data_IF_417293701038
#
_entry.id   IF_417293701038
#
_cell.length_a   1.000
_cell.length_b   1.000
_cell.length_c   1.000
_cell.angle_alpha   90.00
_cell.angle_beta   90.00
_cell.angle_gamma   90.00
#
_symmetry.space_group_name_H-M   'P 1'
#
loop_
_entity.id
_entity.type
_entity.pdbx_description
1 polymer ?
#
# COMPACT_ATOMS: atom_id res chain seq x y z
N UNK A 1 5.51 10.74 19.50
CA UNK A 1 5.20 10.75 18.27
C UNK A 1 4.09 10.28 18.29
N UNK A 2 4.33 8.80 18.03
CA UNK A 2 3.27 7.71 18.11
C UNK A 2 2.19 7.78 19.29
N UNK A 3 2.59 8.43 20.69
CA UNK A 3 1.43 8.50 21.46
C UNK A 3 0.55 9.54 21.29
N UNK A 4 1.22 10.52 20.74
CA UNK A 4 0.28 11.65 20.19
C UNK A 4 -1.01 11.30 19.12
N UNK A 5 -0.35 10.20 18.25
CA UNK A 5 -1.20 10.16 16.86
C UNK A 5 -2.54 9.05 17.47
N UNK A 6 -2.02 8.30 18.36
CA UNK A 6 -2.90 7.44 18.84
C UNK A 6 -4.11 7.68 19.58
N UNK A 7 -4.13 8.92 20.91
CA UNK A 7 -5.09 9.68 20.67
C UNK A 7 -5.39 10.71 20.26
N UNK A 8 -4.85 11.65 19.67
CA UNK A 8 -5.25 13.04 19.16
C UNK A 8 -5.63 12.73 17.44
N UNK A 9 -4.74 12.05 16.99
CA UNK A 9 -5.30 12.00 15.58
C UNK A 9 -6.59 11.68 14.92
N UNK A 10 -7.60 12.42 14.46
CA UNK A 10 -9.07 11.85 14.36
C UNK A 10 -9.19 10.56 13.33
N UNK A 11 -8.47 10.62 12.56
CA UNK A 11 -8.43 9.41 11.28
C UNK A 11 -7.80 8.37 12.12
N UNK A 12 -6.85 8.57 12.86
CA UNK A 12 -6.61 7.17 13.47
C UNK A 12 -7.10 6.72 14.83
N UNK A 13 -8.15 7.64 15.30
CA UNK A 13 -9.09 6.93 16.04
C UNK A 13 -10.26 6.61 15.17
N UNK A 14 -10.50 6.97 13.89
CA UNK A 14 -11.32 6.40 13.70
C UNK A 14 -11.45 5.05 12.48
N UNK A 15 -9.98 4.87 12.29
CA UNK A 15 -9.62 3.18 11.54
C UNK A 15 -9.71 3.03 12.94
N UNK A 16 -9.22 2.47 14.42
CA UNK A 16 -9.25 1.90 15.17
C UNK A 16 -10.69 1.41 15.60
N UNK A 17 -11.76 2.71 15.76
CA UNK A 17 -12.87 2.12 15.69
C UNK A 17 -13.79 1.36 14.61
N UNK A 18 -13.38 1.47 13.57
CA UNK A 18 -13.59 0.84 12.25
C UNK A 18 -13.38 -0.82 12.20
N UNK A 19 -11.91 -0.80 12.74
CA UNK A 19 -11.36 -2.18 13.30
C UNK A 19 -12.29 -2.79 13.93
N UNK A 20 -12.56 -2.05 15.26
CA UNK A 20 -13.46 -3.04 16.48
C UNK A 20 -15.20 -2.84 15.95
N UNK A 21 -15.85 -1.98 14.86
CA UNK A 21 -16.89 -2.13 14.55
C UNK A 21 -16.55 -3.41 13.42
N UNK A 22 -15.44 -3.95 12.86
CA UNK A 22 -15.40 -5.11 11.71
C UNK A 22 -15.22 -6.13 12.32
N UNK A 23 -15.05 -6.24 13.79
CA UNK A 23 -14.72 -7.80 14.54
C UNK A 23 -13.44 -7.73 14.82
N UNK A 24 -12.40 -7.16 14.65
CA UNK A 24 -10.87 -6.97 14.75
C UNK A 24 -10.27 -5.82 15.87
N UNK A 25 -10.84 -5.61 16.69
CA UNK A 25 -10.27 -4.73 17.69
C UNK A 25 -8.81 -4.48 17.89
N UNK A 26 -8.24 -3.36 18.13
CA UNK A 26 -6.68 -3.15 18.74
C UNK A 26 -6.24 -1.90 19.57
N UNK A 27 -5.53 -2.34 20.52
CA UNK A 27 -5.13 -2.05 21.36
C UNK A 27 -4.09 -0.90 21.10
N UNK A 28 -3.39 -0.59 22.47
CA UNK A 28 -2.02 0.19 21.98
C UNK A 28 -0.70 -0.44 21.90
N UNK A 29 -1.17 -1.78 22.32
CA UNK A 29 0.11 -3.34 22.13
C UNK A 29 0.14 -3.31 20.62
N UNK A 30 -0.93 -3.37 19.82
CA UNK A 30 -0.95 -3.47 18.64
C UNK A 30 0.23 -2.56 18.17
N UNK A 31 0.95 -1.40 18.39
CA UNK A 31 2.01 -0.03 17.94
C UNK A 31 3.11 -0.67 18.06
N UNK A 32 3.60 -0.35 17.94
CA UNK A 32 5.26 -0.63 18.05
C UNK A 32 6.22 0.61 17.22
N UNK A 33 7.10 1.69 17.91
CA UNK A 33 7.78 2.57 17.72
C UNK A 33 9.01 1.85 17.27
N UNK A 34 10.10 1.39 16.72
CA UNK A 34 11.32 0.61 16.57
C UNK A 34 12.27 1.08 15.88
N UNK A 35 13.62 0.98 15.66
CA UNK A 35 14.86 1.70 14.64
C UNK A 35 14.82 -0.17 13.75
N UNK A 36 14.41 0.72 12.41
CA UNK A 36 14.21 -0.48 11.33
C UNK A 36 15.71 -0.04 10.08
N UNK A 37 15.91 -0.96 9.42
CA UNK A 37 17.15 -1.04 8.18
C UNK A 37 16.64 -0.58 7.54
N UNK A 38 15.42 -1.31 6.88
CA UNK A 38 14.36 -0.72 5.88
C UNK A 38 14.37 0.66 5.79
N UNK A 39 14.42 1.81 4.02
CA UNK A 39 14.15 2.74 3.98
C UNK A 39 12.38 2.64 3.86
N UNK A 40 11.69 2.42 5.53
CA UNK A 40 10.42 2.70 5.10
C UNK A 40 9.93 3.29 6.28
N UNK A 41 8.73 3.94 6.41
CA UNK A 41 8.58 5.16 7.60
C UNK A 41 7.76 3.92 8.75
N UNK A 42 7.32 2.83 7.98
CA UNK A 42 6.43 1.47 9.08
C UNK A 42 6.07 0.68 7.96
N UNK A 43 5.57 -0.35 8.81
CA UNK A 43 4.62 -1.65 7.81
C UNK A 43 3.60 -2.08 9.46
N UNK A 44 2.41 -3.04 8.49
CA UNK A 44 1.53 -3.78 9.20
C UNK A 44 2.16 -5.01 8.93
N UNK A 45 2.05 -6.07 9.61
CA UNK A 45 2.17 -7.50 9.29
C UNK A 45 0.96 -7.85 9.66
N UNK A 46 0.56 -8.95 9.96
CA UNK A 46 -0.54 -9.86 10.41
C UNK A 46 -0.34 -10.67 11.73
N UNK A 47 -0.70 -10.78 12.55
CA UNK A 47 -0.47 -10.71 13.80
C UNK A 47 0.24 -10.52 14.58
N UNK A 48 1.20 -9.31 14.38
CA UNK A 48 1.95 -8.47 15.16
C UNK A 48 1.85 -7.39 14.73
N UNK A 49 1.07 -6.55 14.07
CA UNK A 49 0.31 -5.52 14.51
C UNK A 49 1.10 -3.84 13.61
N UNK A 50 1.29 -2.73 14.14
CA UNK A 50 1.57 -1.92 13.51
C UNK A 50 3.00 -1.87 13.74
N UNK A 51 4.11 -1.35 12.94
CA UNK A 51 5.47 -0.68 13.41
C UNK A 51 5.77 0.44 13.21
N UNK A 52 6.40 1.20 13.44
CA UNK A 52 6.55 3.17 13.40
C UNK A 52 8.10 3.08 13.02
N UNK A 53 8.90 3.04 12.08
CA UNK A 53 10.26 3.42 12.04
C UNK A 53 10.88 4.59 12.78
N UNK A 54 11.14 4.48 13.87
CA UNK A 54 11.17 5.74 14.59
C UNK A 54 12.67 6.44 14.10
N UNK A 55 13.75 5.99 13.04
CA UNK A 55 14.35 6.55 12.33
C UNK A 55 14.42 7.17 10.99
N UNK A 56 13.33 6.46 10.59
CA UNK A 56 12.54 7.01 9.27
C UNK A 56 11.32 7.87 9.19
N UNK A 57 11.13 8.41 9.98
CA UNK A 57 10.16 9.72 10.41
C UNK A 57 11.01 10.76 11.69
N UNK A 58 10.64 12.05 10.80
CA UNK A 58 10.95 13.48 11.50
C UNK A 58 10.10 14.18 12.38
N UNK A 59 8.70 14.07 11.49
CA UNK A 59 7.78 14.30 12.08
C UNK A 59 6.40 13.84 12.60
N UNK A 60 5.56 14.42 13.28
CA UNK A 60 4.43 14.26 13.72
C UNK A 60 3.30 13.88 12.89
N UNK A 61 3.37 14.83 11.52
CA UNK A 61 2.32 14.42 10.32
C UNK A 61 3.02 13.26 9.47
N UNK A 62 4.39 12.98 9.24
CA UNK A 62 4.66 11.94 9.26
C UNK A 62 4.77 10.82 9.51
N UNK A 63 4.34 10.44 10.85
CA UNK A 63 3.75 9.47 11.89
C UNK A 63 2.34 9.17 12.16
N UNK A 64 1.57 10.33 11.98
CA UNK A 64 0.19 10.15 11.77
C UNK A 64 -0.19 9.97 10.40
N UNK A 65 0.25 9.98 9.48
CA UNK A 65 0.09 9.65 7.50
C UNK A 65 1.11 7.78 8.01
N UNK A 66 1.66 7.68 8.56
CA UNK A 66 2.34 6.17 8.83
C UNK A 66 1.15 5.13 9.30
N UNK A 67 0.65 5.60 10.78
CA UNK A 67 -0.29 4.36 11.20
C UNK A 67 -1.33 4.69 10.71
N UNK A 68 -1.76 5.48 9.88
CA UNK A 68 -3.54 5.76 9.13
C UNK A 68 -3.17 4.88 8.21
N UNK A 69 -2.15 4.76 7.14
CA UNK A 69 -1.73 4.01 6.10
C UNK A 69 -1.67 2.34 6.70
N UNK A 70 -0.86 2.35 7.43
CA UNK A 70 -1.15 0.65 8.20
C UNK A 70 -2.50 0.68 8.74
N UNK A 71 -3.15 1.13 9.41
CA UNK A 71 -4.10 0.89 10.04
C UNK A 71 -5.18 0.75 9.07
N UNK A 72 -5.32 0.76 7.41
CA UNK A 72 -6.15 0.80 6.49
C UNK A 72 -5.76 -0.76 5.97
N UNK A 73 -4.28 -1.05 5.70
CA UNK A 73 -3.74 -2.33 5.50
C UNK A 73 -4.33 -3.33 6.64
N UNK A 74 -4.68 -3.25 7.86
CA UNK A 74 -5.07 -3.90 8.99
C UNK A 74 -6.16 -4.22 8.71
N UNK A 75 -7.35 -2.68 8.16
CA UNK A 75 -8.70 -3.10 8.41
C UNK A 75 -9.04 -3.98 7.12
N UNK A 76 -7.97 -3.77 5.77
CA UNK A 76 -8.49 -4.60 5.07
C UNK A 76 -8.15 -6.35 5.14
N UNK A 77 -6.99 -6.43 5.84
CA UNK A 77 -6.90 -7.56 6.40
C UNK A 77 -8.10 -8.64 7.14
N UNK A 78 -8.53 -7.46 8.21
CA UNK A 78 -9.48 -7.89 9.20
C UNK A 78 -10.69 -8.26 8.60
N UNK A 79 -10.61 -7.25 7.67
CA UNK A 79 -12.67 -7.60 6.68
C UNK A 79 -12.47 -8.46 5.18
N UNK A 80 -11.45 -8.47 4.47
CA UNK A 80 -11.20 -9.75 3.81
C UNK A 80 -11.20 -10.69 3.88
N UNK A 81 -12.17 -11.48 3.59
CA UNK A 81 -12.39 -12.85 3.33
C UNK A 81 -11.38 -13.77 2.60
N UNK A 82 -10.84 -13.27 2.02
CA UNK A 82 -9.44 -13.90 0.85
C UNK A 82 -8.75 -12.93 0.61
N UNK A 83 -8.05 -12.33 1.53
CA UNK A 83 -6.99 -10.99 1.43
C UNK A 83 -5.69 -12.19 1.21
N UNK A 84 -4.79 -12.22 -0.08
CA UNK A 84 -3.50 -12.69 0.15
C UNK A 84 -2.66 -12.02 -0.50
N UNK A 85 -2.05 -11.72 0.79
CA UNK A 85 -0.31 -10.39 0.51
C UNK A 85 0.40 -10.85 -0.78
N UNK A 86 0.80 -11.87 -0.72
CA UNK A 86 1.55 -13.08 -1.82
C UNK A 86 0.71 -12.33 -3.10
N UNK A 87 -0.30 -12.30 -3.33
CA UNK A 87 -1.17 -11.86 -4.78
C UNK A 87 -0.69 -9.78 -4.94
N UNK A 88 -0.45 -9.93 -5.93
CA UNK A 88 0.19 -8.60 -6.44
C UNK A 88 -1.27 -7.68 -7.04
N UNK A 89 -2.04 -8.26 -6.88
CA UNK A 89 -3.49 -7.41 -7.13
C UNK A 89 -4.39 -7.47 -5.68
N UNK A 90 -4.64 -8.21 -4.68
CA UNK A 90 -4.49 -7.76 -3.54
C UNK A 90 -4.01 -6.79 -2.84
N UNK A 91 -2.44 -6.98 -2.65
CA UNK A 91 -2.12 -5.68 -2.09
C UNK A 91 -1.67 -4.90 -3.04
N UNK A 92 -1.83 -4.92 -4.70
CA UNK A 92 -2.32 -3.38 -5.23
C UNK A 92 -3.35 -2.62 -4.57
N UNK A 93 -4.20 -3.65 -4.29
CA UNK A 93 -5.82 -2.74 -3.75
C UNK A 93 -5.57 -2.10 -2.78
N UNK A 94 -4.96 -2.89 -1.27
CA UNK A 94 -4.60 -2.29 -0.40
C UNK A 94 -3.33 -0.99 -0.36
N UNK A 95 -2.58 -1.33 -0.77
CA UNK A 95 -1.56 -0.30 -1.47
C UNK A 95 -2.72 1.28 -2.06
N UNK A 96 -3.36 0.79 -2.73
CA UNK A 96 -4.37 2.25 -3.42
C UNK A 96 -5.15 2.88 -2.03
N UNK A 97 -5.64 2.10 -1.76
CA UNK A 97 -7.00 2.35 -0.35
C UNK A 97 -6.03 3.15 0.53
N UNK A 98 -4.68 2.60 1.20
CA UNK A 98 -4.05 2.90 2.01
C UNK A 98 -3.51 4.25 1.43
N UNK A 99 -2.52 4.73 0.33
CA UNK A 99 -2.61 5.75 -0.20
C UNK A 99 -3.67 6.82 0.00
N UNK A 100 -5.01 6.48 -0.77
CA UNK A 100 -5.82 7.35 -1.05
C UNK A 100 -6.63 7.67 0.69
N UNK A 101 -6.57 6.73 1.45
CA UNK A 101 -7.21 7.43 3.06
C UNK A 101 -6.52 7.75 4.02
N UNK A 102 -5.05 7.12 3.96
CA UNK A 102 -3.83 8.00 4.89
C UNK A 102 -3.94 9.25 4.81
N UNK A 103 -4.16 9.99 3.83
CA UNK A 103 -3.52 11.58 3.74
C UNK A 103 -2.29 11.83 3.07
N UNK A 104 -1.79 10.37 2.69
CA UNK A 104 -0.10 10.20 1.95
C UNK A 104 0.00 11.13 0.68
N UNK A 105 -1.72 11.39 0.17
CA UNK A 105 -1.57 11.76 -1.25
C UNK A 105 -2.18 13.41 -0.70
N UNK A 106 -2.16 14.04 0.23
CA UNK A 106 -2.91 15.30 0.16
C UNK A 106 -2.56 16.38 -0.65
N UNK A 107 -2.68 17.50 -1.12
CA UNK A 107 -2.70 18.71 -2.06
C UNK A 107 -1.16 19.11 -1.42
N UNK A 108 -1.95 19.77 -0.07
CA UNK A 108 -0.67 20.28 0.56
C UNK A 108 0.81 19.44 0.61
N UNK A 109 0.88 18.16 1.05
CA UNK A 109 1.86 17.41 1.24
C UNK A 109 2.57 17.62 -0.25
N UNK A 110 1.87 17.05 -1.21
CA UNK A 110 2.48 17.07 -2.32
C UNK A 110 3.00 17.86 -3.36
N UNK A 111 2.58 19.50 -2.87
CA UNK A 111 3.05 20.72 -2.89
C UNK A 111 4.24 20.85 -2.12
N UNK A 112 4.38 21.32 -1.22
CA UNK A 112 5.41 21.00 -0.59
C UNK A 112 6.40 20.08 -0.88
N UNK A 113 6.19 18.75 -1.13
CA UNK A 113 7.18 17.69 -1.68
C UNK A 113 7.71 17.57 -2.77
N UNK A 114 7.27 18.45 -3.64
CA UNK A 114 7.10 17.89 -5.58
C UNK A 114 7.26 19.23 -6.02
N UNK A 115 6.47 20.58 -5.30
CA UNK A 115 6.59 21.84 -5.91
C UNK A 115 5.56 22.19 -6.64
N UNK A 116 5.03 22.24 -7.63
CA UNK A 116 4.08 23.50 -8.53
C UNK A 116 3.84 22.52 -9.41
N UNK A 117 4.55 21.77 -9.96
CA UNK A 117 4.62 21.13 -11.18
C UNK A 117 3.18 20.22 -10.99
N UNK A 118 2.86 19.81 -10.12
CA UNK A 118 1.72 18.59 -9.78
C UNK A 118 0.25 19.16 -9.78
N UNK A 119 0.04 20.46 -9.23
CA UNK A 119 -1.03 20.99 -7.73
C UNK A 119 -2.58 20.97 -8.96
N UNK A 120 -2.07 20.24 -10.16
CA UNK A 120 -3.35 20.52 -10.84
C UNK A 120 -4.12 19.10 -11.41
N UNK A 121 -3.58 18.33 -10.78
CA UNK A 121 -3.92 16.80 -11.17
C UNK A 121 -4.61 16.04 -9.60
N UNK A 122 -5.84 15.00 -9.89
CA UNK A 122 -6.67 15.05 -8.48
C UNK A 122 -5.59 14.11 -8.08
N UNK A 123 -5.98 13.40 -7.19
CA UNK A 123 -4.59 12.86 -6.03
C UNK A 123 -4.29 11.67 -6.55
N UNK A 124 -4.47 11.08 -7.64
CA UNK A 124 -5.20 9.74 -8.60
C UNK A 124 -3.24 9.60 -8.85
N UNK A 125 -2.51 10.72 -9.59
CA UNK A 125 -1.24 10.12 -9.95
C UNK A 125 -0.22 9.43 -8.86
N UNK A 126 -0.44 10.58 -7.53
CA UNK A 126 0.04 10.52 -6.48
C UNK A 126 -0.01 8.87 -5.85
N UNK A 127 -1.54 8.49 -5.72
CA UNK A 127 -2.13 7.40 -5.45
C UNK A 127 -1.19 6.78 -6.01
N UNK A 128 -1.04 5.94 -7.44
CA UNK A 128 -0.82 5.33 -8.53
C UNK A 128 0.48 5.44 -8.20
N UNK A 129 1.38 6.18 -7.93
CA UNK A 129 2.57 6.18 -8.01
C UNK A 129 3.13 5.10 -6.54
N UNK A 130 2.44 6.02 -5.56
CA UNK A 130 2.71 5.29 -4.27
C UNK A 130 2.32 3.47 -4.57
N UNK A 131 1.53 3.53 -4.54
CA UNK A 131 0.89 1.74 -4.84
C UNK A 131 1.80 0.98 -5.55
N UNK A 132 2.24 1.26 -6.67
CA UNK A 132 3.38 1.00 -7.68
C UNK A 132 4.76 0.78 -7.23
N UNK A 133 5.24 1.55 -6.25
CA UNK A 133 6.35 1.75 -5.45
C UNK A 133 6.71 0.57 -4.60
N UNK A 134 5.14 0.62 -3.65
CA UNK A 134 5.24 -0.51 -2.33
C UNK A 134 4.97 -1.63 -3.20
N UNK A 135 4.24 -2.07 -3.91
CA UNK A 135 3.71 -3.47 -4.61
C UNK A 135 4.92 -3.98 -5.34
N UNK A 136 6.34 -3.18 -5.91
CA UNK A 136 7.48 -3.41 -6.72
C UNK A 136 8.39 -3.93 -5.37
N UNK A 137 8.40 -3.50 -4.15
CA UNK A 137 8.67 -4.04 -3.24
C UNK A 137 8.44 -5.35 -2.19
N UNK A 138 7.20 -5.81 -3.30
CA UNK A 138 6.59 -6.88 -2.44
C UNK A 138 7.65 -8.16 -2.69
N UNK A 139 8.02 -9.16 -2.11
CA UNK A 139 9.28 -10.34 -2.22
C UNK A 139 8.16 -11.17 -3.63
N UNK A 140 7.66 -11.41 -3.22
CA UNK A 140 6.61 -12.13 -4.43
C UNK A 140 6.48 -11.60 -5.92
N UNK A 141 6.75 -10.36 -6.19
CA UNK A 141 6.88 -9.54 -7.16
C UNK A 141 7.72 -9.71 -8.34
N UNK A 142 8.45 -11.03 -7.88
CA UNK A 142 9.52 -11.45 -9.34
C UNK A 142 8.95 -13.10 -9.42
N UNK A 143 8.44 -14.07 -8.68
CA UNK A 143 7.43 -15.57 -8.65
C UNK A 143 6.44 -15.06 -9.85
N UNK A 144 6.01 -16.34 -10.81
CA UNK A 144 5.25 -16.21 -11.82
C UNK A 144 3.95 -16.29 -10.28
N UNK A 145 2.29 -15.49 -10.93
CA UNK A 145 1.46 -15.53 -10.29
C UNK A 145 0.95 -17.03 -9.91
N UNK A 146 0.96 -17.57 -8.64
CA UNK A 146 -0.17 -18.61 -8.90
C UNK A 146 -1.31 -18.49 -9.46
N UNK A 147 -1.67 -19.39 -10.36
CA UNK A 147 -2.70 -19.36 -11.31
C UNK A 147 -3.72 -19.99 -10.23
N UNK A 148 -4.21 -18.96 -9.85
CA UNK A 148 -6.15 -19.37 -9.33
C UNK A 148 -6.34 -19.31 -10.37
N UNK A 149 -7.15 -20.74 -10.52
CA UNK A 149 -8.06 -20.58 -11.40
C UNK A 149 -9.00 -20.46 -11.73
N UNK A 150 -9.25 -19.15 -12.89
CA UNK A 150 -10.49 -18.64 -13.20
C UNK A 150 -9.82 -18.35 -14.56
N UNK A 151 -10.43 -19.35 -15.39
CA UNK A 151 -10.77 -19.17 -16.90
C UNK A 151 -10.74 -17.84 -17.44
N UNK A 152 -9.84 -17.02 -17.73
CA UNK A 152 -9.56 -15.77 -18.56
C UNK A 152 -8.51 -16.65 -19.51
N UNK A 153 -8.90 -17.18 -20.68
CA UNK A 153 -8.21 -17.54 -22.12
C UNK A 153 -7.77 -15.89 -22.44
N UNK A 154 -6.46 -15.77 -22.76
CA UNK A 154 -5.66 -14.95 -23.53
C UNK A 154 -4.52 -15.22 -24.52
N UNK A 155 -5.01 -15.86 -25.46
CA UNK A 155 -4.12 -16.26 -26.47
C UNK A 155 -3.48 -15.31 -26.73
N UNK A 156 -1.81 -15.86 -26.60
CA UNK A 156 -0.89 -14.89 -27.04
C UNK A 156 -0.31 -16.15 -28.33
N UNK A 157 -0.34 -16.18 -29.40
CA UNK A 157 0.61 -17.35 -30.34
C UNK A 157 1.59 -15.93 -30.58
N UNK A 158 3.08 -15.83 -29.77
CA UNK A 158 3.82 -16.14 -30.47
C UNK A 158 5.89 -16.25 -30.53
N UNK A 159 5.93 -17.00 -31.73
CA UNK A 159 7.10 -17.98 -31.72
C UNK A 159 8.52 -17.31 -32.42
N UNK A 160 9.01 -17.37 -31.76
CA UNK A 160 11.04 -17.09 -31.90
C UNK A 160 10.96 -16.15 -31.14
N UNK A 161 12.42 -15.83 -30.08
CA UNK A 161 13.68 -16.20 -31.17
C UNK A 161 14.64 -16.36 -29.38
N UNK A 162 15.10 -17.03 -29.34
CA UNK A 162 16.54 -17.25 -28.36
C UNK A 162 17.69 -16.73 -28.70
N UNK A 163 17.48 -16.13 -27.80
CA UNK A 163 19.09 -15.28 -27.67
C UNK A 163 19.33 -14.47 -26.30
N UNK A 164 20.40 -15.62 -25.84
CA UNK A 164 20.98 -15.30 -24.67
C UNK A 164 21.89 -14.54 -24.93
N UNK A 165 21.99 -13.40 -24.20
CA UNK A 165 22.65 -12.48 -23.89
C UNK A 165 22.73 -12.04 -21.56
N UNK A 166 23.70 -12.83 -21.47
CA UNK A 166 23.72 -12.78 -19.99
C UNK A 166 24.80 -11.18 -19.88
N UNK A 167 23.68 -10.23 -19.41
CA UNK A 167 24.49 -9.32 -18.59
C UNK A 167 23.73 -8.25 -17.48
N UNK A 168 24.35 -7.93 -16.74
CA UNK A 168 23.90 -7.34 -15.52
C UNK A 168 22.57 -7.34 -15.14
N UNK A 169 22.35 -8.56 -13.49
CA UNK A 169 20.85 -9.54 -13.90
C UNK A 169 20.66 -8.88 -12.64
N UNK A 170 20.90 -7.54 -12.10
CA UNK A 170 20.34 -6.68 -10.91
C UNK A 170 19.39 -5.69 -11.43
N UNK A 171 19.39 -5.03 -12.02
CA UNK A 171 18.94 -3.78 -12.88
C UNK A 171 17.80 -4.47 -13.52
N UNK A 172 17.80 -5.33 -14.16
CA UNK A 172 16.23 -6.43 -14.86
C UNK A 172 15.40 -6.58 -13.93
N UNK A 173 15.39 -6.65 -13.04
CA UNK A 173 15.19 -7.60 -11.83
C UNK A 173 14.09 -6.83 -11.26
N UNK A 174 14.46 -5.35 -10.77
CA UNK A 174 13.59 -4.26 -10.02
C UNK A 174 12.71 -3.91 -11.38
N UNK A 175 13.37 -3.75 -12.72
CA UNK A 175 12.03 -3.03 -14.03
C UNK A 175 11.13 -3.94 -14.39
N UNK A 176 11.68 -5.03 -13.62
CA UNK A 176 10.53 -6.37 -14.75
C UNK A 176 9.19 -6.39 -13.15
N UNK A 177 9.58 -6.17 -11.89
CA UNK A 177 9.05 -6.05 -11.09
C UNK A 177 8.10 -4.59 -10.69
N UNK A 178 8.86 -3.72 -10.89
CA UNK A 178 7.87 -2.05 -11.40
C UNK A 178 7.04 -2.76 -12.40
N UNK A 179 7.21 -3.25 -13.57
CA UNK A 179 6.37 -3.52 -14.58
C UNK A 179 5.15 -4.43 -13.83
N UNK A 180 4.91 -5.16 -13.45
CA UNK A 180 4.08 -6.33 -12.75
C UNK A 180 3.15 -5.36 -12.03
N UNK A 181 4.29 -4.49 -11.07
CA UNK A 181 3.47 -3.55 -9.87
C UNK A 181 1.98 -2.78 -10.72
N UNK A 182 2.80 -2.26 -11.51
CA UNK A 182 1.88 -1.24 -12.55
C UNK A 182 0.68 -2.28 -13.20
N UNK A 183 1.00 -3.44 -13.55
CA UNK A 183 -0.03 -4.35 -14.30
C UNK A 183 -0.82 -4.41 -13.29
N UNK A 184 -0.29 -4.85 -12.26
CA UNK A 184 -1.19 -4.78 -10.83
C UNK A 184 -2.43 -3.90 -10.15
N UNK A 185 -1.42 -2.61 -10.09
CA UNK A 185 -2.54 -1.18 -9.87
C UNK A 185 -3.28 -1.21 -10.43
N UNK A 186 -2.94 -1.24 -12.10
CA UNK A 186 -4.06 -0.77 -13.29
C UNK A 186 -5.08 -1.91 -13.30
N UNK A 187 -5.09 -2.98 -13.47
CA UNK A 187 -5.93 -3.92 -12.68
C UNK A 187 -7.05 -3.86 -11.84
N UNK A 188 -6.70 -4.01 -11.02
CA UNK A 188 -7.53 -3.37 -9.50
C UNK A 188 -8.69 -1.76 -9.05
N UNK A 189 -7.40 -0.94 -10.01
CA UNK A 189 -7.74 0.48 -9.67
C UNK A 189 -8.96 1.27 -9.70
N UNK A 190 -10.00 0.81 -10.79
CA UNK A 190 -11.43 1.53 -10.59
C UNK A 190 -12.15 1.21 -9.33
N UNK A 191 -12.09 -0.03 -8.73
CA UNK A 191 -12.73 -1.13 -7.82
C UNK A 191 -12.00 -0.34 -6.70
N UNK A 192 -10.85 -0.70 -6.79
CA UNK A 192 -10.31 -0.22 -5.32
C UNK A 192 -10.16 1.33 -4.74
N UNK A 193 -9.46 2.38 -5.77
CA UNK A 193 -10.07 3.86 -5.61
C UNK A 193 -11.34 3.90 -5.37
N UNK A 194 -12.11 3.46 -5.56
CA UNK A 194 -13.86 4.05 -4.98
C UNK A 194 -13.88 3.56 -4.20
N UNK A 195 -13.24 2.51 -3.30
CA UNK A 195 -13.28 1.94 -2.17
C UNK A 195 -13.52 2.75 -0.78
N UNK A 196 -13.52 3.41 -0.43
CA UNK A 196 -13.60 4.42 0.65
C UNK A 196 -14.12 3.80 2.22
N UNK A 197 -14.32 2.90 1.92
CA UNK A 197 -14.64 1.99 3.29
C UNK A 197 -13.66 2.36 4.18
N UNK A 198 -13.69 2.59 5.69
CA UNK A 198 -14.84 2.82 6.44
C UNK A 198 -15.48 4.36 6.35
N UNK A 199 -14.58 4.90 5.37
CA UNK A 199 -14.93 6.70 5.65
C UNK A 199 -16.34 7.09 5.05
N UNK A 200 -16.93 5.82 3.84
CA UNK A 200 -18.59 5.87 3.52
C UNK A 200 -19.46 6.45 4.57
N UNK A 201 -19.45 7.81 5.01
CA UNK A 201 -20.50 7.91 5.87
C UNK A 201 -21.88 7.09 6.16
N UNK A 202 -21.91 6.29 7.25
CA UNK A 202 -23.15 5.56 7.52
C UNK A 202 -24.09 6.72 7.59
N UNK A 203 -25.20 7.07 7.22
CA UNK A 203 -26.38 7.99 7.58
C UNK A 203 -26.14 7.99 8.90
#
# INVERSE_FOLDING_TARGET
MLARCLRWNPTVRFLRESLERAGCPVGDEFFAARRCDEQAGGGFMPGEGVVVCANHVASQDEVNVVVAHELVHALDHCRAANLAWPDLQHHACSEIRAANLSGACHMHREFATRGSDFAFRNGHPCVRRKAQLSVAMNPFCTQPTPATADGSSSNSNASGDSSSSSSSSSSSSSTACMARARGAVDAVWDVCYRDTTPFDRIP
#
